data_IF_042325479057
#
_entry.id   IF_042325479057
#
_cell.length_a   1.000
_cell.length_b   1.000
_cell.length_c   1.000
_cell.angle_alpha   90.00
_cell.angle_beta   90.00
_cell.angle_gamma   90.00
#
_symmetry.space_group_name_H-M   'P 1'
#
loop_
_entity.id
_entity.type
_entity.pdbx_description
1 polymer ?
#
# COMPACT_ATOMS: atom_id res chain seq x y z
N UNK A 1 -5.91 6.05 -15.58
CA UNK A 1 -5.14 6.32 -14.28
C UNK A 1 -3.92 6.14 -14.74
N UNK A 2 -3.11 4.98 -13.93
CA UNK A 2 -2.05 4.55 -14.69
C UNK A 2 -1.38 5.01 -15.90
N UNK A 3 -2.20 4.13 -16.85
CA UNK A 3 -1.60 4.76 -18.24
C UNK A 3 -1.61 6.21 -18.63
N UNK A 4 -2.49 7.24 -17.99
CA UNK A 4 -2.45 8.37 -18.29
C UNK A 4 -1.24 9.06 -17.60
N UNK A 5 -0.75 8.24 -15.90
CA UNK A 5 0.65 8.82 -15.50
C UNK A 5 1.60 8.77 -16.67
N UNK A 6 1.39 7.36 -17.26
CA UNK A 6 3.10 6.88 -18.15
C UNK A 6 2.84 7.99 -19.26
N UNK A 7 1.98 8.28 -19.81
CA UNK A 7 1.63 8.78 -21.17
C UNK A 7 2.40 10.75 -20.98
N UNK A 8 1.85 10.92 -19.39
CA UNK A 8 2.53 12.76 -19.05
C UNK A 8 3.74 12.14 -18.70
N UNK A 9 4.09 11.27 -18.46
CA UNK A 9 5.79 10.93 -18.09
C UNK A 9 6.13 11.13 -19.43
N UNK A 10 5.78 10.50 -20.36
CA UNK A 10 6.55 10.37 -22.21
C UNK A 10 6.67 11.80 -22.40
N UNK A 11 5.76 12.67 -22.38
CA UNK A 11 5.46 13.89 -22.44
C UNK A 11 6.07 15.06 -21.47
N UNK A 12 6.60 14.30 -20.36
CA UNK A 12 6.95 15.47 -18.93
C UNK A 12 6.53 16.20 -18.72
N UNK A 13 5.28 16.11 -18.81
CA UNK A 13 3.97 16.81 -18.60
C UNK A 13 3.85 16.41 -16.99
N UNK A 14 4.16 17.54 -16.29
CA UNK A 14 4.29 17.48 -14.86
C UNK A 14 3.10 18.15 -13.96
N UNK A 15 2.64 18.73 -14.74
CA UNK A 15 0.83 19.03 -13.89
C UNK A 15 0.27 18.05 -14.07
N UNK A 16 0.05 17.22 -15.72
CA UNK A 16 -0.69 16.16 -15.29
C UNK A 16 -0.13 14.96 -14.87
N UNK A 17 1.16 14.57 -14.44
CA UNK A 17 1.83 13.69 -13.90
C UNK A 17 1.37 14.08 -12.26
N UNK A 18 1.33 15.37 -11.97
CA UNK A 18 0.80 15.71 -10.72
C UNK A 18 -0.46 15.43 -10.16
N UNK A 19 -1.38 15.53 -11.07
CA UNK A 19 -3.50 15.62 -10.63
C UNK A 19 -3.02 13.90 -10.83
N UNK A 20 -2.32 13.25 -12.04
CA UNK A 20 -2.93 11.70 -12.04
C UNK A 20 -2.34 10.58 -10.80
N UNK A 21 -1.19 11.18 -10.07
CA UNK A 21 -0.55 11.26 -8.70
C UNK A 21 -1.20 10.96 -8.00
N UNK A 22 -2.41 12.17 -7.99
CA UNK A 22 -2.80 12.33 -6.83
C UNK A 22 -4.16 11.90 -6.92
N UNK A 23 -4.94 11.54 -8.32
CA UNK A 23 -6.01 10.87 -8.42
C UNK A 23 -5.75 8.88 -8.43
N UNK A 24 -4.58 8.38 -8.50
CA UNK A 24 -4.27 7.35 -8.09
C UNK A 24 -4.19 6.77 -6.64
N UNK A 25 -3.69 7.99 -5.81
CA UNK A 25 -3.64 7.69 -4.31
C UNK A 25 -4.76 8.04 -3.58
N UNK A 26 -5.49 8.74 -4.18
CA UNK A 26 -6.46 8.90 -3.56
C UNK A 26 -7.67 7.35 -3.82
N UNK A 27 -7.32 6.65 -5.01
CA UNK A 27 -8.05 5.47 -5.68
C UNK A 27 -7.48 4.40 -4.27
N UNK A 28 -6.35 3.97 -3.94
CA UNK A 28 -5.53 3.68 -3.00
C UNK A 28 -6.82 4.11 -1.85
N UNK A 29 -6.49 5.55 -1.42
CA UNK A 29 -7.60 5.56 -0.12
C UNK A 29 -8.92 4.81 -0.01
N UNK A 30 -9.24 5.28 -0.96
CA UNK A 30 -10.91 4.62 -1.36
C UNK A 30 -11.24 3.17 -1.31
N UNK A 31 -10.15 2.17 -1.86
CA UNK A 31 -10.05 0.94 -1.61
C UNK A 31 -9.55 0.81 0.06
N UNK A 32 -8.99 1.13 0.55
CA UNK A 32 -8.70 0.50 2.18
C UNK A 32 -9.66 1.06 2.72
N UNK A 33 -10.40 1.80 2.83
CA UNK A 33 -11.61 2.12 3.15
C UNK A 33 -12.90 1.20 2.91
N UNK A 34 -13.00 0.72 1.35
CA UNK A 34 -14.03 0.17 1.54
C UNK A 34 -13.69 -1.66 1.66
N UNK A 35 -12.05 -1.81 2.13
CA UNK A 35 -12.44 -3.03 2.74
C UNK A 35 -12.20 -3.07 4.09
N UNK A 36 -11.91 -1.79 4.86
CA UNK A 36 -12.22 -1.57 6.56
C UNK A 36 -13.90 -1.84 6.59
N UNK A 37 -14.53 -2.17 5.58
CA UNK A 37 -15.96 -2.51 5.76
C UNK A 37 -16.08 -4.08 6.40
N UNK A 38 -15.07 -4.97 6.20
CA UNK A 38 -15.50 -6.01 5.84
C UNK A 38 -14.52 -6.83 6.78
N UNK A 39 -14.87 -7.62 7.94
CA UNK A 39 -14.58 -8.27 9.09
C UNK A 39 -13.36 -8.73 8.61
N UNK A 40 -13.23 -9.63 7.66
CA UNK A 40 -12.59 -10.72 6.73
C UNK A 40 -11.36 -10.13 5.97
N UNK A 41 -11.26 -8.80 5.39
CA UNK A 41 -10.20 -7.76 4.96
C UNK A 41 -9.89 -7.12 5.81
N UNK A 42 -9.68 -7.31 7.42
CA UNK A 42 -9.17 -6.12 7.96
C UNK A 42 -7.01 -6.47 8.43
N UNK A 43 -6.36 -6.13 8.30
CA UNK A 43 -4.87 -5.89 8.44
C UNK A 43 -4.68 -6.20 10.41
N UNK A 44 -5.44 -5.49 10.95
CA UNK A 44 -5.25 -5.30 12.64
C UNK A 44 -6.01 -6.92 13.17
N UNK A 45 -6.68 -7.04 12.41
CA UNK A 45 -7.10 -8.45 13.12
C UNK A 45 -6.20 -9.25 13.06
N UNK A 46 -5.57 -10.00 11.52
CA UNK A 46 -4.58 -10.67 11.29
C UNK A 46 -3.42 -10.54 12.52
N UNK A 47 -2.71 -9.48 12.67
CA UNK A 47 -1.84 -9.09 13.58
C UNK A 47 -2.06 -9.16 14.67
N UNK A 48 -4.04 -8.68 15.15
CA UNK A 48 -3.76 -9.39 17.09
C UNK A 48 -3.86 -10.67 17.10
N UNK A 49 -4.43 -11.39 16.38
CA UNK A 49 -4.50 -13.03 16.37
C UNK A 49 -3.33 -13.21 16.40
N UNK A 50 -2.40 -13.32 15.54
CA UNK A 50 -1.00 -13.35 15.18
C UNK A 50 -0.35 -13.46 16.96
N UNK A 51 -0.74 -12.20 17.50
CA UNK A 51 0.05 -11.90 18.63
C UNK A 51 -0.57 -12.70 20.02
N UNK A 52 -1.61 -13.07 19.80
CA UNK A 52 -2.06 -14.28 20.62
C UNK A 52 -1.77 -15.18 20.76
N UNK A 53 -1.14 -15.51 20.00
CA UNK A 53 -0.20 -16.79 20.14
C UNK A 53 1.23 -16.72 20.76
N UNK A 54 1.50 -15.99 21.19
CA UNK A 54 2.89 -15.20 22.35
C UNK A 54 2.30 -14.64 23.67
N UNK A 55 3.33 -15.71 24.64
CA UNK A 55 2.66 -15.58 26.12
C UNK A 55 3.66 -14.58 26.47
N UNK A 56 4.04 -13.45 26.03
CA UNK A 56 5.32 -12.52 26.62
C UNK A 56 5.68 -11.54 25.54
N UNK A 57 5.60 -10.25 26.04
CA UNK A 57 6.08 -9.02 24.62
C UNK A 57 6.62 -9.62 23.38
N UNK A 58 7.91 -10.33 23.81
CA UNK A 58 8.80 -10.39 22.86
C UNK A 58 8.53 -11.78 22.14
N UNK A 59 7.84 -12.51 22.41
CA UNK A 59 6.63 -13.46 21.84
C UNK A 59 5.56 -13.33 20.79
N UNK A 60 4.85 -12.22 21.51
CA UNK A 60 3.88 -11.13 20.85
C UNK A 60 4.43 -10.77 19.53
N UNK A 61 5.43 -9.80 19.35
CA UNK A 61 6.11 -8.69 18.54
C UNK A 61 6.81 -9.65 18.01
N UNK A 62 7.25 -11.12 17.83
CA UNK A 62 8.16 -12.49 17.26
C UNK A 62 6.78 -12.22 16.16
N UNK A 63 5.79 -12.88 17.04
CA UNK A 63 4.36 -13.35 15.77
C UNK A 63 3.99 -12.43 14.84
N UNK A 64 4.01 -11.29 15.58
CA UNK A 64 3.21 -9.64 14.49
C UNK A 64 4.08 -9.84 13.48
N UNK A 65 6.03 -9.66 14.03
CA UNK A 65 6.62 -9.86 12.77
C UNK A 65 6.66 -10.85 11.60
N UNK A 66 6.33 -12.17 11.76
CA UNK A 66 6.22 -13.02 11.12
C UNK A 66 4.93 -12.98 10.37
N UNK A 67 3.51 -12.59 10.54
CA UNK A 67 2.89 -12.44 10.17
C UNK A 67 2.92 -11.27 9.54
N UNK A 68 3.21 -9.86 9.14
CA UNK A 68 3.54 -9.38 8.52
C UNK A 68 4.47 -9.59 7.38
N UNK A 69 5.87 -10.07 7.71
CA UNK A 69 6.59 -10.82 6.70
C UNK A 69 5.85 -11.58 5.74
N UNK A 70 5.08 -12.82 5.93
CA UNK A 70 4.16 -13.45 5.14
C UNK A 70 3.50 -13.30 4.38
N UNK A 71 2.94 -11.71 4.54
CA UNK A 71 1.79 -10.97 3.38
C UNK A 71 2.83 -9.90 3.14
N UNK A 72 3.81 -9.56 3.10
CA UNK A 72 4.90 -8.67 1.86
C UNK A 72 6.05 -9.05 1.38
N UNK A 73 7.10 -9.29 2.76
CA UNK A 73 8.17 -9.71 1.87
C UNK A 73 8.58 -10.57 2.08
N UNK A 74 7.89 -11.41 2.61
CA UNK A 74 7.77 -13.05 2.79
C UNK A 74 8.76 -14.26 3.56
N UNK A 75 9.90 -13.79 3.00
CA UNK A 75 11.54 -14.46 3.73
C UNK A 75 12.76 -13.50 2.93
N UNK A 76 13.75 -13.14 4.15
CA UNK A 76 14.82 -12.99 3.48
C UNK A 76 15.28 -11.79 2.70
N UNK A 77 16.83 -11.24 2.73
CA UNK A 77 17.21 -10.39 2.35
C UNK A 77 17.45 -10.72 0.40
N UNK A 78 17.09 -11.50 -0.22
CA UNK A 78 16.86 -12.11 -1.58
C UNK A 78 15.69 -11.82 -2.21
N UNK A 79 14.69 -11.14 -1.43
CA UNK A 79 13.89 -10.97 -1.38
C UNK A 79 12.54 -11.31 -3.26
N UNK A 80 13.30 -12.70 -3.27
CA UNK A 80 12.64 -13.73 -4.61
C UNK A 80 11.40 -13.97 -4.54
N UNK A 81 10.51 -13.99 -3.30
CA UNK A 81 8.74 -14.23 -3.08
C UNK A 81 8.47 -12.98 -2.41
N UNK A 82 8.80 -11.55 -2.95
CA UNK A 82 7.92 -9.99 -2.29
C UNK A 82 6.87 -10.00 -2.95
N UNK A 83 5.78 -9.98 -2.17
CA UNK A 83 4.40 -9.59 -2.43
C UNK A 83 3.78 -11.32 -2.98
N UNK A 84 4.45 -12.18 -2.58
CA UNK A 84 3.68 -13.43 -3.26
C UNK A 84 2.66 -13.78 -2.12
N UNK A 85 2.80 -13.22 -0.61
CA UNK A 85 1.20 -13.73 0.37
C UNK A 85 0.31 -12.53 -0.10
N UNK A 86 0.56 -11.51 -0.85
CA UNK A 86 0.10 -10.44 -1.11
C UNK A 86 -1.70 -10.28 -0.77
N UNK A 87 -2.28 -9.23 0.41
CA UNK A 87 -3.62 -9.15 0.81
C UNK A 87 -4.22 -8.13 0.10
N UNK A 88 -5.18 -7.83 -0.70
CA UNK A 88 -6.41 -6.87 -0.54
C UNK A 88 -6.65 -6.38 0.80
N UNK A 89 -5.94 -5.86 1.93
CA UNK A 89 -6.73 -5.42 3.49
C UNK A 89 -6.73 -4.35 4.20
N UNK A 90 -7.63 -3.64 4.27
CA UNK A 90 -7.83 -2.21 4.98
C UNK A 90 -6.82 -2.36 5.90
N UNK A 91 -5.65 -1.24 6.51
CA UNK A 91 -4.48 -1.01 6.71
C UNK A 91 -3.15 -1.26 6.07
N UNK A 92 -3.05 -2.68 5.52
CA UNK A 92 -2.43 -3.44 4.53
C UNK A 92 -1.92 -2.20 3.47
N UNK A 93 -3.32 -1.93 2.84
CA UNK A 93 -3.36 -1.24 1.57
C UNK A 93 -3.14 0.48 1.48
N UNK A 94 -3.39 0.74 2.86
CA UNK A 94 -3.51 2.24 2.80
C UNK A 94 -2.06 2.91 3.64
N UNK A 95 -1.45 1.81 4.12
CA UNK A 95 -0.20 2.09 5.14
C UNK A 95 1.16 1.39 4.07
N UNK A 96 1.02 0.24 3.85
CA UNK A 96 2.21 -0.45 3.02
C UNK A 96 2.06 -0.48 1.19
N UNK A 97 1.06 -0.57 0.84
CA UNK A 97 1.13 -0.76 -0.77
C UNK A 97 0.80 1.24 -1.32
N UNK A 98 0.52 1.74 -0.54
CA UNK A 98 -0.08 3.27 -0.84
C UNK A 98 1.35 3.90 -0.61
N UNK A 99 2.08 3.59 0.29
CA UNK A 99 3.21 4.33 0.53
C UNK A 99 4.16 4.13 -0.24
N UNK A 100 4.67 2.55 -1.01
CA UNK A 100 4.71 2.07 -2.19
C UNK A 100 4.97 3.09 -3.38
N UNK A 101 3.58 3.26 -3.52
CA UNK A 101 2.79 3.80 -4.98
C UNK A 101 3.11 5.61 -4.80
N UNK A 102 3.16 6.13 -3.10
CA UNK A 102 3.94 7.53 -3.29
C UNK A 102 4.99 7.16 -3.34
N UNK A 103 6.13 6.61 -3.11
CA UNK A 103 7.44 6.55 -3.72
C UNK A 103 7.93 6.68 -4.41
N UNK A 104 7.35 5.54 -5.29
CA UNK A 104 7.51 5.29 -6.76
C UNK A 104 7.06 7.02 -8.05
N UNK A 105 6.02 7.12 -7.50
CA UNK A 105 5.35 8.26 -8.11
C UNK A 105 5.89 9.83 -8.06
N UNK A 106 6.89 9.61 -6.66
CA UNK A 106 7.64 11.06 -6.34
C UNK A 106 8.65 11.34 -6.79
N UNK A 107 9.33 9.95 -6.69
CA UNK A 107 11.24 9.63 -7.05
C UNK A 107 10.81 9.78 -8.79
N UNK A 108 9.56 9.36 -9.62
CA UNK A 108 9.37 9.28 -11.09
C UNK A 108 8.95 10.99 -11.31
N UNK A 109 8.92 11.51 -11.07
CA UNK A 109 7.81 12.82 -10.74
C UNK A 109 9.40 14.17 -10.42
N UNK A 110 10.00 13.31 -9.19
CA UNK A 110 10.90 14.43 -9.49
C UNK A 110 12.68 14.07 -10.56
N UNK A 111 12.32 12.58 -10.95
CA UNK A 111 13.18 12.78 -11.84
C UNK A 111 13.37 13.74 -12.94
N UNK A 112 12.08 13.71 -13.52
CA UNK A 112 10.99 14.90 -14.88
C UNK A 112 11.34 16.08 -14.27
N UNK A 113 11.30 16.80 -13.21
CA UNK A 113 11.48 18.17 -12.92
C UNK A 113 12.79 18.54 -12.69
N UNK A 114 13.73 17.56 -12.48
CA UNK A 114 14.88 18.03 -12.49
C UNK A 114 15.70 17.57 -13.85
N UNK A 115 15.45 16.94 -14.95
CA UNK A 115 15.79 16.38 -15.81
C UNK A 115 16.62 15.45 -15.94
N UNK A 116 16.47 14.57 -14.98
CA UNK A 116 17.55 13.07 -14.84
C UNK A 116 16.82 11.84 -15.11
N UNK A 117 17.50 11.04 -15.06
CA UNK A 117 16.75 10.25 -15.95
C UNK A 117 16.21 9.37 -14.07
N UNK A 118 14.91 8.46 -13.50
CA UNK A 118 14.84 8.10 -12.68
C UNK A 118 15.25 6.93 -12.29
N UNK A 119 16.41 6.83 -11.46
CA UNK A 119 17.26 5.65 -11.14
C UNK A 119 16.91 3.95 -10.15
N UNK A 120 16.06 3.41 -10.80
CA UNK A 120 15.65 2.17 -10.51
C UNK A 120 16.46 1.52 -9.66
N UNK A 121 17.79 1.49 -9.42
CA UNK A 121 18.28 0.70 -8.42
C UNK A 121 18.28 1.62 -7.21
N UNK A 122 18.48 2.47 -6.96
CA UNK A 122 18.16 3.27 -5.71
C UNK A 122 16.56 3.46 -5.26
N UNK A 123 15.87 3.55 -6.21
CA UNK A 123 14.21 3.46 -5.60
C UNK A 123 13.96 2.00 -4.86
N UNK A 124 15.07 1.07 -5.72
CA UNK A 124 14.97 0.03 -5.42
C UNK A 124 15.27 -0.40 -3.40
N UNK A 125 16.33 0.05 -3.11
CA UNK A 125 16.95 -0.03 -2.44
C UNK A 125 15.84 0.93 -1.38
N UNK A 126 15.22 2.23 -1.48
CA UNK A 126 14.81 2.70 -0.70
C UNK A 126 13.51 2.31 -0.02
N UNK A 127 13.14 1.19 -1.53
CA UNK A 127 11.87 0.43 -1.13
C UNK A 127 11.78 -0.61 0.08
N UNK A 128 12.98 -1.30 -0.45
CA UNK A 128 12.99 -2.73 0.54
C UNK A 128 13.50 -1.58 1.69
N UNK A 129 14.13 -0.54 2.34
CA UNK A 129 14.45 -0.31 3.46
C UNK A 129 13.14 0.19 4.64
N UNK A 130 12.28 0.69 3.18
CA UNK A 130 10.81 0.95 3.83
C UNK A 130 10.10 -0.49 3.86
N UNK A 131 10.23 -1.10 3.56
CA UNK A 131 9.82 -2.58 3.53
C UNK A 131 10.29 -3.51 4.90
N UNK A 132 11.23 -3.42 5.24
CA UNK A 132 12.04 -3.64 6.69
C UNK A 132 11.62 -3.18 7.44
N UNK A 133 11.54 -2.05 7.56
CA UNK A 133 10.98 -1.01 8.59
C UNK A 133 9.64 -0.88 9.29
N UNK A 134 8.68 -1.05 8.18
CA UNK A 134 7.25 -1.36 8.07
C UNK A 134 7.38 -3.01 9.20
N UNK A 135 7.82 -3.86 8.81
CA UNK A 135 7.67 -5.00 8.95
C UNK A 135 8.16 -4.97 10.60
N UNK A 136 8.90 -4.11 11.00
CA UNK A 136 9.58 -4.32 12.13
C UNK A 136 8.90 -3.17 13.50
N UNK A 137 8.03 -2.56 12.95
CA UNK A 137 7.31 -1.38 13.24
C UNK A 137 6.06 -2.10 14.42
N UNK A 138 6.13 -1.81 15.42
CA UNK A 138 4.62 -1.84 15.92
C UNK A 138 3.87 -1.17 15.91
N UNK A 139 2.43 -1.08 14.94
CA UNK A 139 1.52 -0.15 14.73
C UNK A 139 0.43 -0.64 15.00
N UNK A 140 -0.46 -0.11 15.81
CA UNK A 140 -2.19 -0.29 16.19
C UNK A 140 -2.88 -0.52 14.50
N UNK A 141 -3.37 -0.77 14.18
CA UNK A 141 -4.52 -1.33 13.35
C UNK A 141 -5.67 -1.85 13.38
N UNK A 142 -7.14 -1.03 12.67
CA UNK A 142 -8.36 -1.50 13.40
C UNK A 142 -8.55 -3.02 13.05
N UNK A 143 -9.00 -3.54 13.90
CA UNK A 143 -9.15 -4.77 14.33
C UNK A 143 -10.86 -5.42 14.15
N UNK A 144 -12.33 -4.42 14.06
CA UNK A 144 -13.19 -4.14 14.16
C UNK A 144 -13.53 -3.30 12.51
N UNK A 145 -14.46 -3.75 11.71
CA UNK A 145 -15.12 -3.02 10.80
C UNK A 145 -15.26 -1.71 11.38
N UNK A 146 -16.03 -0.71 10.27
CA UNK A 146 -15.74 0.36 9.93
C UNK A 146 -16.80 0.38 8.99
N UNK A 147 -17.68 1.41 8.91
CA UNK A 147 -18.86 1.86 7.60
C UNK A 147 -19.46 0.46 7.24
N UNK A 148 -20.54 0.97 6.10
CA UNK A 148 -21.13 0.28 5.67
C UNK A 148 -20.53 0.24 3.66
N UNK A 149 -20.24 -1.75 3.65
CA UNK A 149 -19.86 -1.94 2.51
C UNK A 149 -20.82 -1.59 0.91
N UNK A 150 -22.30 -1.49 1.72
CA UNK A 150 -23.00 -1.48 0.18
C UNK A 150 -23.15 0.08 -0.17
N UNK A 151 -23.01 1.06 1.00
CA UNK A 151 -23.43 2.36 0.51
C UNK A 151 -21.56 2.80 0.03
N UNK A 152 -20.58 2.33 0.56
CA UNK A 152 -19.25 2.65 0.16
C UNK A 152 -18.83 2.40 -1.28
N UNK A 153 -19.94 0.79 -1.67
CA UNK A 153 -19.18 0.27 -2.82
C UNK A 153 -19.98 1.42 -3.72
N UNK A 154 -21.20 1.52 -3.43
CA UNK A 154 -22.57 2.87 -4.32
C UNK A 154 -21.22 4.16 -4.88
N UNK A 155 -21.33 4.44 -3.83
CA UNK A 155 -20.33 6.17 -3.77
C UNK A 155 -19.38 5.60 -4.08
N UNK A 156 -18.23 4.66 -4.73
CA UNK A 156 -16.92 4.60 -5.38
C UNK A 156 -17.89 4.11 -6.68
N UNK A 157 -18.87 3.35 -7.13
CA UNK A 157 -19.35 3.49 -8.31
C UNK A 157 -19.76 4.72 -8.89
N UNK A 158 -20.33 5.24 -8.67
CA UNK A 158 -20.91 6.44 -8.69
C UNK A 158 -19.47 7.65 -9.19
N UNK A 159 -18.30 7.58 -7.95
CA UNK A 159 -16.91 8.44 -8.19
C UNK A 159 -16.21 7.72 -9.69
N UNK A 160 -16.40 6.36 -9.55
CA UNK A 160 -15.44 5.93 -10.83
C UNK A 160 -15.98 6.13 -12.11
N UNK A 161 -17.33 5.42 -11.98
CA UNK A 161 -18.15 5.85 -13.72
C UNK A 161 -17.39 6.46 -14.60
N UNK A 162 -17.16 7.47 -14.65
CA UNK A 162 -16.22 8.12 -15.71
C UNK A 162 -15.19 7.49 -16.39
N UNK A 163 -14.31 6.91 -16.15
CA UNK A 163 -13.56 5.82 -16.06
C UNK A 163 -13.47 4.44 -17.06
N UNK A 164 -14.73 3.94 -16.51
CA UNK A 164 -15.47 2.88 -17.68
C UNK A 164 -16.71 3.44 -18.88
N UNK A 165 -16.83 4.14 -19.12
CA UNK A 165 -17.72 4.51 -20.25
C UNK A 165 -17.10 5.35 -21.19
#
# INVERSE_FOLDING_TARGET
MRDDFAAAYEKKDIVEMTKKKAEMLSLIDDLDELLATQPSMLLGKWIADARKLGKNAREKDYYEKDAKMLITVWGGKQRSLNDYGNRSWAGLTGDFYKKRWEMFLNDVLLSVKEGTKFDEKAFKQKTYKFEDQWVDEHKIFNSAPVGDSFQKSRLLMLKYSPYFY
#
